data_IF_546513993609
#
_entry.id   IF_546513993609
#
_cell.length_a   1.000
_cell.length_b   1.000
_cell.length_c   1.000
_cell.angle_alpha   90.00
_cell.angle_beta   90.00
_cell.angle_gamma   90.00
#
_symmetry.space_group_name_H-M   'P 1'
#
loop_
_entity.id
_entity.type
_entity.pdbx_description
1 polymer ?
#
# COMPACT_ATOMS: atom_id res chain seq x y z
N UNK A 1 21.45 2.50 -12.17
CA UNK A 1 20.50 4.23 -11.43
C UNK A 1 19.27 3.47 -11.34
N UNK A 2 18.75 4.13 -10.14
CA UNK A 2 17.45 4.30 -9.91
C UNK A 2 16.04 4.62 -10.54
N UNK A 3 15.16 4.30 -11.16
CA UNK A 3 14.22 5.17 -11.79
C UNK A 3 12.93 5.37 -11.29
N UNK A 4 13.00 5.00 -9.52
CA UNK A 4 12.16 5.76 -8.72
C UNK A 4 12.87 5.95 -7.65
N UNK A 5 12.14 7.22 -6.91
CA UNK A 5 13.06 7.75 -5.51
C UNK A 5 12.99 6.06 -4.65
N UNK A 6 14.07 6.14 -4.03
CA UNK A 6 14.57 5.54 -2.81
C UNK A 6 13.64 5.70 -1.57
N UNK A 7 13.30 6.66 -1.66
CA UNK A 7 11.73 6.68 -0.61
C UNK A 7 10.80 5.81 -0.30
N UNK A 8 10.32 5.41 0.51
CA UNK A 8 9.02 4.84 0.96
C UNK A 8 7.85 4.90 0.32
N UNK A 9 7.42 4.50 -0.18
CA UNK A 9 5.85 4.64 -1.51
C UNK A 9 4.84 3.53 -0.34
N UNK A 10 3.82 4.27 0.53
CA UNK A 10 2.70 3.65 0.92
C UNK A 10 1.98 3.48 0.19
N UNK A 11 1.62 1.59 0.62
CA UNK A 11 0.43 1.09 -0.06
C UNK A 11 -0.42 0.76 0.67
N UNK A 12 -1.84 0.90 0.55
CA UNK A 12 -3.13 0.77 1.38
C UNK A 12 -4.16 0.13 0.59
N UNK A 13 -5.20 -0.67 1.55
CA UNK A 13 -6.11 -0.99 1.14
C UNK A 13 -7.26 0.09 1.72
N UNK A 14 -8.14 0.75 1.88
CA UNK A 14 -9.17 1.36 2.42
C UNK A 14 -11.19 0.84 2.30
N UNK A 15 -11.68 0.66 2.78
CA UNK A 15 -12.63 0.75 3.20
C UNK A 15 -13.81 2.11 3.78
N UNK A 16 -14.60 2.00 3.18
CA UNK A 16 -15.60 3.06 3.82
C UNK A 16 -16.77 2.68 4.11
N UNK A 17 -17.19 3.13 5.38
CA UNK A 17 -18.38 2.81 5.90
C UNK A 17 -19.43 4.18 6.01
N UNK A 18 -20.67 4.26 5.23
CA UNK A 18 -21.56 5.49 5.36
C UNK A 18 -22.19 5.14 7.12
N UNK A 19 -22.10 5.97 7.99
CA UNK A 19 -22.62 6.39 9.27
C UNK A 19 -24.15 5.99 9.24
N UNK A 20 -25.37 6.66 7.73
CA UNK A 20 -26.28 6.63 8.05
C UNK A 20 -26.66 5.18 7.89
N UNK A 21 -26.09 4.59 7.25
CA UNK A 21 -26.44 2.91 7.23
C UNK A 21 -26.58 2.44 8.37
N UNK A 22 -25.73 2.75 9.50
CA UNK A 22 -25.59 2.40 10.76
C UNK A 22 -26.72 3.16 11.43
N UNK A 23 -26.94 3.98 11.69
CA UNK A 23 -28.30 4.87 11.95
C UNK A 23 -28.24 6.14 11.68
N UNK A 24 -29.67 6.01 11.07
CA UNK A 24 -29.81 7.40 9.94
C UNK A 24 -29.74 8.36 10.74
N UNK A 25 -30.44 8.61 11.93
CA UNK A 25 -30.19 9.99 12.83
C UNK A 25 -28.85 10.34 13.04
N UNK A 26 -27.50 9.83 12.58
CA UNK A 26 -26.31 10.85 12.52
C UNK A 26 -26.12 11.62 11.60
N UNK A 27 -25.99 13.00 11.83
CA UNK A 27 -25.99 13.70 11.19
C UNK A 27 -24.64 14.96 11.13
N UNK A 28 -23.97 14.15 11.77
CA UNK A 28 -22.34 14.40 12.15
C UNK A 28 -21.21 14.16 12.80
N UNK A 29 -20.34 13.91 12.69
CA UNK A 29 -19.21 12.94 13.62
C UNK A 29 -19.31 13.60 15.29
N UNK A 30 -19.62 14.44 15.47
CA UNK A 30 -19.99 14.68 16.92
C UNK A 30 -21.08 13.83 17.32
N UNK A 31 -22.38 14.04 16.55
CA UNK A 31 -23.35 12.81 16.73
C UNK A 31 -23.15 11.38 16.73
N UNK A 32 -21.96 10.55 16.31
CA UNK A 32 -21.33 9.76 15.76
C UNK A 32 -20.55 9.62 17.02
N UNK A 33 -20.09 10.24 17.30
CA UNK A 33 -18.62 10.34 18.53
C UNK A 33 -19.42 9.96 19.86
N UNK A 34 -20.72 10.85 20.31
CA UNK A 34 -21.68 10.78 21.37
C UNK A 34 -22.37 9.70 21.57
N UNK A 35 -22.95 9.02 20.04
CA UNK A 35 -23.75 7.71 20.30
C UNK A 35 -22.96 6.84 20.42
N UNK A 36 -21.86 6.10 19.66
CA UNK A 36 -20.58 5.28 19.97
C UNK A 36 -19.74 5.57 20.72
N UNK A 37 -19.45 4.34 21.07
CA UNK A 37 -17.88 4.32 22.34
C UNK A 37 -16.97 3.76 21.49
N UNK A 38 -16.88 2.73 21.42
CA UNK A 38 -15.74 1.90 20.37
C UNK A 38 -15.94 1.45 18.73
N UNK A 39 -15.23 1.66 18.19
CA UNK A 39 -15.24 0.23 16.85
C UNK A 39 -14.24 -0.55 17.30
N UNK A 40 -14.77 -2.15 16.91
CA UNK A 40 -13.90 -3.14 17.22
C UNK A 40 -13.45 -3.33 15.75
N UNK A 41 -12.33 -3.48 15.24
CA UNK A 41 -11.99 -4.77 14.24
C UNK A 41 -11.64 -6.19 15.27
N UNK A 42 -12.14 -7.12 14.35
CA UNK A 42 -11.80 -8.83 14.70
C UNK A 42 -11.63 -9.59 13.61
N UNK A 43 -11.08 -10.75 13.77
CA UNK A 43 -10.32 -12.03 13.41
C UNK A 43 -9.41 -11.24 12.15
N UNK A 44 -8.53 -10.85 13.58
CA UNK A 44 -7.39 -9.83 12.32
C UNK A 44 -6.06 -11.14 12.59
N UNK A 45 -6.37 -11.86 13.57
CA UNK A 45 -5.12 -13.10 13.86
C UNK A 45 -4.47 -13.82 12.46
N UNK A 46 -5.37 -14.09 11.40
CA UNK A 46 -4.74 -14.32 9.98
C UNK A 46 -4.71 -13.60 8.95
N UNK A 47 -4.14 -12.35 9.08
CA UNK A 47 -3.64 -11.46 8.10
C UNK A 47 -2.35 -11.66 7.97
N UNK A 48 -2.34 -11.57 6.13
CA UNK A 48 -1.37 -11.77 5.92
C UNK A 48 -0.56 -10.57 4.72
N UNK A 49 0.47 -10.11 4.47
CA UNK A 49 0.89 -9.08 3.24
C UNK A 49 1.31 -9.97 2.60
N UNK A 50 0.42 -10.27 0.54
CA UNK A 50 0.95 -10.94 -0.16
C UNK A 50 1.51 -9.63 -1.31
N UNK A 51 2.41 -10.61 -2.06
CA UNK A 51 2.92 -9.66 -3.08
C UNK A 51 3.53 -10.59 -4.48
N UNK A 52 2.66 -10.56 -5.37
CA UNK A 52 3.13 -10.65 -7.12
C UNK A 52 4.84 -11.00 -6.98
N UNK A 53 4.99 -12.05 -7.82
CA UNK A 53 5.79 -11.83 -8.15
C UNK A 53 6.34 -10.48 -9.06
N UNK A 54 7.55 -10.31 -8.97
CA UNK A 54 8.20 -8.50 -9.43
C UNK A 54 7.97 -8.37 -10.98
N UNK A 55 6.96 -8.91 -11.63
CA UNK A 55 6.76 -8.82 -12.96
C UNK A 55 6.79 -7.23 -13.01
N UNK A 56 7.07 -6.25 -14.17
CA UNK A 56 7.50 -5.21 -14.59
C UNK A 56 5.79 -4.65 -14.58
N UNK A 57 5.07 -5.04 -15.92
CA UNK A 57 3.57 -5.13 -16.15
C UNK A 57 2.60 -5.47 -14.94
N UNK A 58 2.93 -5.67 -13.63
CA UNK A 58 2.45 -6.02 -11.93
C UNK A 58 2.22 -4.38 -11.89
N UNK A 59 3.85 -3.85 -11.81
CA UNK A 59 3.59 -2.41 -10.99
C UNK A 59 3.64 -1.17 -11.79
N UNK A 60 3.93 -1.42 -12.93
CA UNK A 60 3.43 0.03 -14.22
C UNK A 60 2.56 -0.90 -15.07
N UNK A 61 1.48 0.07 -14.98
CA UNK A 61 0.28 -0.62 -15.76
C UNK A 61 0.37 0.23 -16.88
N UNK A 62 0.45 1.59 -17.21
CA UNK A 62 1.28 2.16 -18.41
C UNK A 62 2.85 1.77 -18.82
N UNK A 63 3.27 1.19 -19.73
CA UNK A 63 4.52 1.00 -19.80
C UNK A 63 4.51 1.36 -21.44
N UNK A 64 4.03 2.56 -22.24
CA UNK A 64 4.09 3.22 -23.27
C UNK A 64 5.21 4.49 -23.10
N UNK A 65 5.90 4.40 -22.55
CA UNK A 65 6.69 5.93 -22.18
C UNK A 65 8.05 5.16 -22.94
N UNK A 66 8.23 6.72 -23.40
CA UNK A 66 9.70 6.44 -24.41
C UNK A 66 11.08 6.61 -23.26
N UNK A 67 12.11 5.52 -22.98
CA UNK A 67 13.04 5.83 -22.57
C UNK A 67 14.11 6.12 -22.91
N UNK A 68 14.66 7.66 -23.27
CA UNK A 68 16.05 8.63 -23.44
C UNK A 68 17.21 8.31 -22.91
N UNK A 69 18.28 8.63 -23.39
CA UNK A 69 19.85 8.71 -22.64
C UNK A 69 20.70 8.84 -23.73
N UNK A 70 21.88 9.29 -23.48
CA UNK A 70 23.31 9.77 -23.71
C UNK A 70 24.08 10.13 -23.11
N UNK A 71 25.62 10.13 -23.66
CA UNK A 71 27.11 10.62 -22.80
C UNK A 71 26.57 12.12 -22.31
N UNK A 72 25.84 12.93 -23.04
CA UNK A 72 26.33 14.52 -22.61
C UNK A 72 24.42 14.62 -21.97
N UNK A 73 23.52 14.04 -22.62
CA UNK A 73 21.81 14.54 -22.30
C UNK A 73 21.37 13.41 -22.86
N UNK A 74 19.97 13.66 -22.30
CA UNK A 74 18.57 12.90 -22.35
C UNK A 74 18.10 12.68 -24.09
N UNK A 75 18.24 12.90 -24.99
CA UNK A 75 17.94 13.48 -26.38
C UNK A 75 17.41 12.24 -27.19
N UNK A 76 18.42 11.10 -27.05
CA UNK A 76 18.36 9.48 -27.81
C UNK A 76 17.24 9.27 -27.16
N UNK A 77 16.19 8.83 -27.99
CA UNK A 77 14.99 7.18 -27.61
C UNK A 77 15.79 6.23 -27.66
N UNK A 78 16.15 5.44 -26.83
CA UNK A 78 17.09 4.11 -26.32
C UNK A 78 15.93 3.24 -26.67
N UNK A 79 14.90 2.85 -26.12
CA UNK A 79 14.08 1.94 -26.43
C UNK A 79 12.46 2.81 -25.38
N UNK A 80 11.32 1.76 -25.92
CA UNK A 80 10.22 1.70 -25.17
C UNK A 80 9.89 0.72 -23.65
N UNK A 81 9.65 1.21 -22.43
CA UNK A 81 9.32 0.89 -21.72
C UNK A 81 8.64 -0.42 -21.99
N UNK A 82 7.83 -0.58 -22.94
CA UNK A 82 6.59 -1.84 -23.24
C UNK A 82 7.73 -3.27 -23.71
N UNK A 83 8.91 -2.51 -24.38
CA UNK A 83 9.95 -3.65 -24.97
C UNK A 83 10.95 -4.26 -23.62
N UNK A 84 11.01 -3.19 -22.09
CA UNK A 84 11.91 -3.83 -20.90
C UNK A 84 11.13 -4.97 -20.89
N UNK A 85 12.39 -6.16 -20.84
CA UNK A 85 12.20 -7.55 -19.99
C UNK A 85 13.09 -7.50 -19.00
N UNK A 86 12.61 -8.12 -18.06
CA UNK A 86 13.06 -8.64 -16.72
C UNK A 86 14.12 -9.97 -17.03
N UNK A 87 15.68 -9.71 -16.39
CA UNK A 87 16.60 -10.39 -16.80
C UNK A 87 16.33 -11.50 -15.74
N UNK A 88 15.92 -11.18 -14.68
CA UNK A 88 15.63 -11.72 -13.75
C UNK A 88 14.78 -11.16 -12.32
N UNK A 89 13.88 -11.98 -11.83
CA UNK A 89 12.51 -10.98 -10.88
C UNK A 89 12.69 -12.47 -9.70
N UNK A 90 12.07 -11.51 -8.80
CA UNK A 90 11.70 -11.98 -7.29
C UNK A 90 10.61 -13.17 -7.27
N UNK A 91 11.01 -13.73 -6.46
CA UNK A 91 9.47 -14.68 -6.32
C UNK A 91 8.07 -13.74 -5.75
N UNK A 92 7.10 -14.39 -5.50
CA UNK A 92 6.51 -13.82 -4.67
C UNK A 92 6.10 -14.22 -3.37
N UNK A 93 5.87 -13.24 -2.47
CA UNK A 93 6.58 -13.39 -1.51
C UNK A 93 4.86 -13.11 -0.36
N UNK A 94 4.64 -13.71 0.45
CA UNK A 94 3.60 -14.19 1.54
C UNK A 94 4.24 -13.97 3.10
N UNK A 95 3.56 -12.76 3.68
CA UNK A 95 4.10 -12.86 5.32
C UNK A 95 3.44 -12.62 6.11
N UNK A 96 3.55 -12.72 7.33
CA UNK A 96 2.36 -13.06 8.34
C UNK A 96 2.30 -11.62 8.80
N UNK A 97 1.26 -10.98 8.91
CA UNK A 97 1.53 -9.72 9.96
C UNK A 97 0.86 -10.31 11.82
N UNK A 98 1.83 -9.36 13.00
CA UNK A 98 1.22 -9.92 13.53
C UNK A 98 0.68 -8.89 14.54
N UNK A 99 -0.78 -8.29 14.25
CA UNK A 99 -1.68 -7.76 14.32
C UNK A 99 -2.04 -8.19 15.79
N UNK A 100 -3.26 -7.74 16.80
CA UNK A 100 -3.36 -8.60 17.69
C UNK A 100 -5.31 -8.61 17.15
N UNK A 101 -5.75 -9.69 17.55
CA UNK A 101 -6.32 -10.55 16.75
C UNK A 101 -8.06 -9.29 16.94
N UNK A 102 -7.93 -8.51 17.77
CA UNK A 102 -9.26 -7.47 18.02
C UNK A 102 -8.38 -6.44 18.61
N UNK A 103 -8.22 -4.94 17.65
CA UNK A 103 -8.03 -3.58 18.21
C UNK A 103 -9.50 -3.24 17.89
N UNK A 104 -9.33 -2.24 19.39
CA UNK A 104 -10.56 -1.42 19.58
C UNK A 104 -10.09 -0.07 19.76
N UNK A 105 -10.95 1.22 18.74
CA UNK A 105 -10.64 2.07 18.65
C UNK A 105 -11.96 3.26 19.04
N UNK A 106 -11.46 3.96 19.96
CA UNK A 106 -12.23 4.76 20.63
C UNK A 106 -12.64 5.98 19.95
N UNK A 107 -14.09 6.29 19.77
CA UNK A 107 -14.43 7.30 18.90
C UNK A 107 -14.25 8.88 18.82
N UNK A 108 -14.04 9.09 20.46
CA UNK A 108 -13.55 10.19 21.12
C UNK A 108 -12.26 10.61 19.99
N UNK A 109 -11.14 9.71 19.51
CA UNK A 109 -9.62 10.18 18.69
C UNK A 109 -10.01 10.55 17.12
N UNK A 110 -11.19 9.55 16.81
CA UNK A 110 -11.78 10.21 15.41
C UNK A 110 -11.66 11.67 14.92
N UNK A 111 -11.07 11.89 13.66
CA UNK A 111 -11.04 13.19 13.65
C UNK A 111 -11.61 13.72 12.06
N UNK A 112 -11.63 14.96 11.63
CA UNK A 112 -12.32 15.14 10.49
C UNK A 112 -10.94 15.51 9.61
N UNK A 113 -11.46 14.46 7.95
CA UNK A 113 -9.63 14.56 7.42
C UNK A 113 -8.74 14.50 7.93
N UNK A 114 -8.72 13.80 8.94
CA UNK A 114 -7.06 13.78 9.50
C UNK A 114 -6.88 12.35 9.96
N UNK A 115 -6.00 11.56 8.86
CA UNK A 115 -5.64 10.02 9.55
C UNK A 115 -5.23 10.20 10.66
N UNK A 116 -5.89 8.83 11.28
CA UNK A 116 -5.32 8.67 12.66
C UNK A 116 -4.84 7.30 12.64
N UNK A 117 -3.51 7.22 13.29
CA UNK A 117 -3.24 5.72 13.46
C UNK A 117 -3.50 5.36 14.60
N UNK A 118 -4.37 3.63 14.69
CA UNK A 118 -5.16 3.48 16.04
C UNK A 118 -3.89 1.97 16.89
N UNK A 119 -3.38 0.99 15.59
CA UNK A 119 -2.86 0.02 15.56
C UNK A 119 -1.76 0.35 14.47
N UNK A 120 -0.02 -0.82 14.92
CA UNK A 120 0.44 -0.89 14.58
C UNK A 120 1.36 -2.23 14.33
N UNK A 121 1.45 -2.94 13.06
CA UNK A 121 2.26 -4.26 13.42
C UNK A 121 3.03 -4.19 12.60
N UNK A 122 4.21 -5.36 12.07
CA UNK A 122 4.87 -5.72 11.34
C UNK A 122 4.85 -7.28 10.78
N UNK A 123 5.53 -7.47 10.03
CA UNK A 123 5.52 -8.54 9.44
C UNK A 123 6.66 -9.39 9.73
N UNK A 124 6.46 -10.46 10.06
CA UNK A 124 7.34 -11.21 11.04
C UNK A 124 7.95 -12.39 10.02
N UNK A 125 7.45 -12.91 8.72
CA UNK A 125 7.99 -14.37 8.45
C UNK A 125 8.24 -14.18 7.34
N UNK A 126 8.94 -12.99 6.30
CA UNK A 126 10.15 -13.05 5.45
C UNK A 126 11.44 -13.68 5.27
N UNK A 127 10.45 -14.26 3.89
CA UNK A 127 12.35 -15.40 4.47
C UNK A 127 13.15 -14.61 3.62
N UNK A 128 14.56 -14.92 4.48
CA UNK A 128 15.95 -14.40 4.31
C UNK A 128 16.57 -15.03 3.14
N UNK A 129 15.54 -14.84 2.01
CA UNK A 129 16.74 -15.03 0.25
C UNK A 129 16.74 -13.88 0.02
N UNK A 130 18.03 -14.10 -1.17
CA UNK A 130 18.18 -13.40 -2.63
C UNK A 130 16.86 -13.15 -3.49
N UNK A 131 15.91 -11.88 -2.90
CA UNK A 131 15.26 -11.54 -4.04
C UNK A 131 15.99 -10.51 -4.21
N UNK A 132 15.93 -10.48 -5.72
CA UNK A 132 16.28 -9.15 -6.64
C UNK A 132 15.81 -8.07 -6.47
N UNK A 133 13.74 -8.44 -5.95
CA UNK A 133 13.45 -7.07 -5.44
C UNK A 133 12.97 -7.26 -4.37
N UNK A 134 13.55 -6.95 -3.12
CA UNK A 134 13.74 -6.93 -1.66
C UNK A 134 12.26 -5.98 -0.80
N UNK A 135 11.22 -6.27 -1.07
CA UNK A 135 9.93 -5.87 -0.32
C UNK A 135 10.21 -5.61 0.97
N UNK A 136 11.04 -4.23 1.85
CA UNK A 136 11.11 -4.11 3.09
C UNK A 136 9.98 -3.76 3.89
N UNK A 137 8.91 -4.73 3.79
CA UNK A 137 7.84 -3.87 4.69
C UNK A 137 8.11 -4.19 5.81
N UNK A 138 8.28 -2.84 6.59
CA UNK A 138 8.68 -2.43 7.84
C UNK A 138 7.80 -2.04 8.77
N UNK A 139 6.47 -1.89 8.61
CA UNK A 139 5.34 -1.54 9.37
C UNK A 139 3.78 -1.38 8.48
N UNK A 140 2.98 -2.19 9.60
CA UNK A 140 1.67 -2.37 8.93
C UNK A 140 0.48 -1.23 9.66
N UNK A 141 -0.14 -0.42 9.31
CA UNK A 141 -0.87 0.34 10.11
C UNK A 141 -2.17 0.48 9.82
N UNK A 142 -3.37 0.00 11.27
CA UNK A 142 -4.45 0.42 10.91
C UNK A 142 -4.70 1.92 11.35
N UNK A 143 -5.58 2.54 10.37
CA UNK A 143 -5.86 3.36 10.52
C UNK A 143 -7.63 4.12 10.17
N UNK A 144 -7.39 5.17 10.87
CA UNK A 144 -9.60 5.75 10.85
C UNK A 144 -9.44 7.22 10.30
N UNK A 145 -10.53 7.35 9.65
CA UNK A 145 -10.59 9.35 9.89
C UNK A 145 -12.43 9.18 9.11
N UNK A 146 -12.67 10.43 9.75
CA UNK A 146 -13.62 10.78 8.96
C UNK A 146 -13.78 12.16 7.91
N UNK A 147 -14.74 11.44 6.79
CA UNK A 147 -14.79 12.69 5.80
C UNK A 147 -16.06 13.57 5.75
N UNK A 148 -15.90 14.67 5.11
CA UNK A 148 -17.22 15.64 5.32
C UNK A 148 -18.80 14.63 4.90
N UNK A 149 -18.59 13.62 4.10
CA UNK A 149 -19.55 13.63 3.83
C UNK A 149 -20.85 11.78 4.57
N UNK A 150 -20.16 12.07 5.85
CA UNK A 150 -20.99 10.88 7.13
C UNK A 150 -20.20 9.57 6.86
N UNK A 151 -19.11 9.81 6.55
CA UNK A 151 -18.52 8.50 6.11
C UNK A 151 -17.26 8.05 6.91
N UNK A 152 -17.44 7.13 7.57
CA UNK A 152 -16.11 6.65 8.64
C UNK A 152 -15.57 5.75 7.76
N UNK A 153 -13.96 5.97 6.91
CA UNK A 153 -12.73 5.31 6.42
C UNK A 153 -11.89 4.55 7.57
N UNK A 154 -11.89 3.27 6.83
CA UNK A 154 -10.68 2.28 8.17
C UNK A 154 -10.11 2.10 6.91
N UNK A 155 -8.78 2.20 6.95
CA UNK A 155 -7.05 2.21 6.05
C UNK A 155 -6.29 1.09 6.50
N UNK A 156 -6.19 0.11 6.10
CA UNK A 156 -4.71 -0.52 6.45
C UNK A 156 -3.89 -0.12 5.47
N UNK A 157 -2.48 0.97 6.10
CA UNK A 157 -1.61 0.78 5.37
C UNK A 157 -0.26 0.27 5.56
N UNK A 158 0.56 0.14 4.29
CA UNK A 158 1.86 -0.43 4.56
C UNK A 158 2.96 0.30 4.23
N UNK A 159 4.01 0.43 4.85
CA UNK A 159 5.09 0.99 3.81
C UNK A 159 6.11 0.30 3.46
N UNK A 160 6.34 0.35 1.97
CA UNK A 160 7.16 -0.50 1.10
C UNK A 160 8.03 0.56 0.56
N UNK A 161 9.62 -0.45 0.51
CA UNK A 161 10.71 0.31 -0.70
C UNK A 161 10.28 -0.34 -1.93
N UNK A 162 10.42 0.63 -2.88
CA UNK A 162 9.73 0.17 -4.67
C UNK A 162 11.22 0.35 -5.40
N UNK A 163 12.37 -0.57 -5.76
CA UNK A 163 13.54 -0.29 -6.52
C UNK A 163 13.81 -0.66 -8.03
N UNK A 164 13.22 -0.01 -8.65
CA UNK A 164 13.57 -0.75 -10.66
C UNK A 164 14.56 0.38 -10.42
N UNK A 165 16.03 -0.58 -10.78
CA UNK A 165 17.22 -0.13 -11.32
C UNK A 165 18.11 -1.33 -12.81
N UNK A 166 18.49 0.02 -13.39
CA UNK A 166 18.77 -0.77 -14.51
C UNK A 166 20.67 -0.34 -13.95
N UNK A 167 21.32 -2.04 -14.57
CA UNK A 167 22.95 -2.14 -13.89
C UNK A 167 23.03 -1.19 -15.90
N UNK A 168 24.29 -0.68 -16.02
CA UNK A 168 24.49 -0.39 -17.05
C UNK A 168 25.87 -1.15 -17.39
N UNK A 169 26.44 -1.65 -18.62
CA UNK A 169 27.83 -1.97 -18.98
C UNK A 169 28.72 -1.69 -19.04
N UNK A 170 28.91 -0.46 -18.76
CA UNK A 170 29.78 0.66 -19.61
C UNK A 170 29.97 1.87 -18.74
N UNK A 171 31.54 1.87 -18.92
CA UNK A 171 32.18 2.91 -17.69
C UNK A 171 32.03 4.07 -17.63
N UNK A 172 31.10 5.02 -18.81
CA UNK A 172 31.35 5.98 -19.12
C UNK A 172 29.73 6.63 -18.31
N UNK A 173 29.88 7.68 -17.71
CA UNK A 173 28.64 8.41 -17.33
C UNK A 173 27.87 8.42 -18.63
N UNK A 174 26.34 8.39 -18.46
CA UNK A 174 25.10 8.38 -18.86
C UNK A 174 24.21 9.06 -18.79
N UNK A 175 23.51 9.94 -19.22
CA UNK A 175 22.19 10.31 -19.16
C UNK A 175 21.08 9.53 -19.08
N UNK A 176 20.25 9.55 -18.39
CA UNK A 176 18.47 8.65 -18.49
C UNK A 176 17.63 9.81 -18.37
N UNK A 177 16.37 9.53 -18.95
CA UNK A 177 14.92 10.16 -18.23
C UNK A 177 14.07 9.78 -19.71
N UNK A 178 13.16 10.43 -19.16
CA UNK A 178 11.67 9.80 -19.96
C UNK A 178 11.16 11.39 -20.35
N UNK A 179 10.05 11.58 -21.14
CA UNK A 179 9.23 12.46 -21.24
C UNK A 179 7.76 12.66 -20.20
N UNK A 180 7.60 11.49 -20.29
CA UNK A 180 5.94 10.84 -19.80
C UNK A 180 6.02 10.40 -18.56
N UNK A 181 5.26 10.79 -17.52
CA UNK A 181 5.12 10.11 -16.00
C UNK A 181 5.04 8.73 -16.28
N UNK A 182 5.38 7.93 -15.77
CA UNK A 182 6.05 6.77 -15.35
C UNK A 182 5.10 6.56 -13.83
N UNK A 183 3.69 5.89 -14.12
CA UNK A 183 3.04 5.55 -12.75
C UNK A 183 3.11 3.98 -11.97
N UNK A 184 3.70 4.03 -10.97
CA UNK A 184 4.03 2.72 -9.94
C UNK A 184 2.46 2.83 -9.64
N UNK A 185 1.69 1.98 -9.65
CA UNK A 185 1.03 1.62 -9.04
C UNK A 185 1.04 -0.01 -7.66
N UNK A 186 1.68 0.91 -6.66
CA UNK A 186 1.46 0.27 -5.40
C UNK A 186 0.51 -0.44 -4.53
N UNK A 187 -0.56 0.27 -4.59
CA UNK A 187 -1.91 0.46 -3.93
C UNK A 187 -2.99 -1.18 -4.88
N UNK A 188 -2.45 -1.62 -6.29
CA UNK A 188 -2.84 -2.47 -6.46
C UNK A 188 -3.22 -3.70 -5.68
N UNK A 189 -4.60 -4.04 -5.09
CA UNK A 189 -4.75 -5.26 -4.15
C UNK A 189 -4.69 -6.46 -4.46
N UNK A 190 -4.47 -6.60 -5.99
CA UNK A 190 -3.92 -7.64 -6.95
C UNK A 190 -3.00 -8.11 -6.76
N UNK A 191 -1.61 -7.13 -6.95
CA UNK A 191 -0.26 -7.43 -6.80
C UNK A 191 0.30 -7.19 -5.46
N UNK A 192 -0.19 -6.21 -4.82
CA UNK A 192 0.39 -5.57 -3.39
C UNK A 192 -0.32 -5.92 -2.50
N UNK A 193 -0.95 -6.54 -1.45
CA UNK A 193 -2.39 -6.72 -0.89
C UNK A 193 -2.00 -7.02 0.75
N UNK A 194 -3.04 -6.96 1.32
CA UNK A 194 -3.33 -7.11 2.59
C UNK A 194 -4.57 -8.43 2.29
N UNK A 195 -4.59 -9.89 2.81
CA UNK A 195 -5.58 -10.84 2.55
C UNK A 195 -5.60 -11.10 3.95
N UNK A 196 -6.95 -11.10 4.59
CA UNK A 196 -7.18 -12.46 5.42
C UNK A 196 -7.60 -14.12 4.80
N UNK A 197 -6.83 -14.83 5.30
CA UNK A 197 -6.71 -15.80 4.15
C UNK A 197 -7.69 -17.27 5.67
N UNK A 198 -8.48 -16.37 6.86
CA UNK A 198 -9.18 -17.10 7.68
C UNK A 198 -10.48 -17.52 7.48
N UNK A 199 -10.82 -18.90 7.61
CA UNK A 199 -12.66 -18.77 7.12
C UNK A 199 -13.00 -17.73 7.90
N UNK A 200 -12.76 -17.12 8.99
CA UNK A 200 -13.89 -16.06 9.67
C UNK A 200 -13.52 -14.92 8.94
N UNK A 201 -13.89 -14.06 8.07
CA UNK A 201 -13.83 -12.86 7.92
C UNK A 201 -13.53 -11.71 8.78
N UNK A 202 -13.21 -10.58 8.29
CA UNK A 202 -12.70 -9.77 9.26
C UNK A 202 -14.18 -8.64 9.17
N UNK A 203 -14.52 -8.78 10.94
CA UNK A 203 -15.55 -7.79 11.53
C UNK A 203 -15.34 -7.09 12.13
N UNK A 204 -16.05 -5.88 11.73
CA UNK A 204 -16.20 -4.41 12.61
C UNK A 204 -17.28 -4.68 13.09
N UNK A 205 -17.40 -4.37 14.29
CA UNK A 205 -18.45 -3.47 15.22
C UNK A 205 -18.53 -2.58 15.76
N UNK A 206 -19.25 -1.36 15.72
CA UNK A 206 -19.87 -0.52 16.32
C UNK A 206 -20.14 -0.37 17.87
N UNK A 207 -19.95 -0.09 18.68
CA UNK A 207 -20.45 -0.28 20.19
C UNK A 207 -21.13 1.23 20.43
N UNK A 208 -22.26 1.25 21.27
CA UNK A 208 -23.09 2.31 21.57
C UNK A 208 -22.28 2.70 22.82
N UNK A 209 -22.39 4.08 23.15
CA UNK A 209 -21.82 4.43 24.72
C UNK A 209 -22.93 3.86 25.93
#
# INVERSE_FOLDING_TARGET
MNFFSDEFNDAYYETEIDLRQIDPTIQSIDKFINSYKTIEISNLGNLQVECRQANIENFIPNRNVDLYGAVDNCNNKLFSLSEVKLLEDGYSQTDKVNFDNIITLYTDNIKVNDIQTFSTAYTNGLPNKNYANRYKIKELYIQAYYTNDMKLKIRFTKTSLVNLSAKILRSTRWFWGNKDYIVLDVSNPNVLGIRNKSDSPVKITIKPR
#
